data_IF_070979993499
#
_entry.id   IF_070979993499
#
_cell.length_a   1.000
_cell.length_b   1.000
_cell.length_c   1.000
_cell.angle_alpha   90.00
_cell.angle_beta   90.00
_cell.angle_gamma   90.00
#
_symmetry.space_group_name_H-M   'P 1'
#
loop_
_entity.id
_entity.type
_entity.pdbx_description
1 polymer ?
2 polymer ?
3 polymer ?
4 polymer ?
5 non-polymer ?
6 non-polymer ?
7 non-polymer ?
8 non-polymer ?
9 non-polymer ?
10 water ?
#
loop_
_entity_poly.entity_id
_entity_poly.type
_entity_poly.pdbx_seq_one_letter_code
_entity_poly.pdbx_strand_id
2 'polydeoxyribonucleotide' '(DC)(DG)(DG)(DC)(DA)(DT)(DA)(DC)(DG)' ?
3 'polydeoxyribonucleotide' '(DC)(DG)(DT)(DA)(8OG)' ?
4 'polydeoxyribonucleotide' '(DG)(DC)(DC)(DG)' ?
#
# COMPACT_ATOMS: atom_id res chain seq x y z
N UNK A 12 9.43 -15.81 17.50
CA UNK A 12 8.73 -14.88 16.53
C UNK A 12 8.18 -13.67 17.31
N UNK A 13 8.71 -12.46 17.07
CA UNK A 13 8.17 -11.27 17.76
C UNK A 13 6.74 -10.91 17.30
N UNK A 14 6.02 -10.16 18.12
CA UNK A 14 4.57 -9.98 17.93
C UNK A 14 4.22 -8.90 16.89
N UNK A 15 5.14 -7.95 16.70
CA UNK A 15 4.93 -6.85 15.75
C UNK A 15 5.68 -7.12 14.45
N UNK A 16 5.07 -6.81 13.31
CA UNK A 16 5.69 -7.04 12.00
C UNK A 16 6.97 -6.23 11.80
N UNK A 17 7.06 -5.05 12.44
CA UNK A 17 8.27 -4.23 12.30
C UNK A 17 9.48 -4.76 13.06
N UNK A 18 9.28 -5.81 13.88
CA UNK A 18 10.37 -6.46 14.60
C UNK A 18 10.99 -7.68 13.92
N UNK A 19 10.56 -8.00 12.69
CA UNK A 19 11.02 -9.20 12.01
C UNK A 19 11.13 -8.92 10.51
N UNK A 20 12.17 -9.45 9.86
CA UNK A 20 12.30 -9.31 8.41
C UNK A 20 11.20 -10.09 7.70
N UNK A 21 10.57 -9.42 6.73
CA UNK A 21 9.56 -10.09 5.92
C UNK A 21 9.96 -9.90 4.47
N UNK A 22 10.43 -10.96 3.83
CA UNK A 22 10.85 -10.87 2.43
C UNK A 22 9.65 -10.82 1.48
N UNK A 23 9.87 -10.38 0.25
CA UNK A 23 8.82 -10.32 -0.73
C UNK A 23 8.28 -11.70 -1.08
N UNK A 24 9.20 -12.63 -1.31
CA UNK A 24 8.86 -14.03 -1.60
C UNK A 24 9.25 -14.91 -0.41
N UNK A 25 8.49 -15.96 -0.19
CA UNK A 25 8.63 -16.70 1.06
C UNK A 25 8.20 -18.16 0.86
N UNK A 26 7.93 -18.85 1.98
CA UNK A 26 7.76 -20.32 2.00
C UNK A 26 6.38 -20.77 2.42
N UNK A 27 5.42 -19.84 2.46
CA UNK A 27 4.06 -20.15 2.92
C UNK A 27 3.03 -19.36 2.13
N UNK A 28 3.29 -19.24 0.83
CA UNK A 28 2.50 -18.37 -0.02
C UNK A 28 1.02 -18.71 -0.05
N UNK A 29 0.70 -20.00 -0.21
CA UNK A 29 -0.69 -20.47 -0.23
C UNK A 29 -1.45 -20.18 1.07
N UNK A 30 -0.79 -20.43 2.21
CA UNK A 30 -1.39 -20.19 3.52
C UNK A 30 -1.65 -18.70 3.75
N UNK A 31 -0.61 -17.88 3.55
CA UNK A 31 -0.72 -16.42 3.76
C UNK A 31 -1.85 -15.81 2.89
N UNK A 32 -1.95 -16.30 1.63
CA UNK A 32 -2.99 -15.87 0.64
C UNK A 32 -4.40 -16.13 1.13
N UNK A 33 -4.62 -17.36 1.60
CA UNK A 33 -5.93 -17.75 2.14
C UNK A 33 -6.34 -16.85 3.30
N UNK A 34 -5.40 -16.60 4.21
CA UNK A 34 -5.68 -15.71 5.35
C UNK A 34 -5.96 -14.29 4.85
N UNK A 35 -5.25 -13.86 3.81
CA UNK A 35 -5.52 -12.53 3.24
C UNK A 35 -6.88 -12.38 2.58
N UNK A 36 -7.42 -13.47 2.01
CA UNK A 36 -8.80 -13.47 1.53
C UNK A 36 -9.78 -13.16 2.67
N UNK A 37 -9.60 -13.82 3.81
CA UNK A 37 -10.44 -13.60 5.00
C UNK A 37 -10.29 -12.18 5.55
N UNK A 38 -9.05 -11.66 5.53
CA UNK A 38 -8.78 -10.27 5.92
C UNK A 38 -9.56 -9.30 5.05
N UNK A 39 -9.44 -9.48 3.74
CA UNK A 39 -10.11 -8.64 2.76
C UNK A 39 -11.63 -8.66 2.97
N UNK A 40 -12.20 -9.84 3.14
CA UNK A 40 -13.64 -10.01 3.37
C UNK A 40 -14.10 -9.32 4.64
N UNK A 41 -13.32 -9.43 5.71
CA UNK A 41 -13.60 -8.71 6.97
C UNK A 41 -13.64 -7.20 6.75
N UNK A 42 -12.68 -6.68 5.98
CA UNK A 42 -12.68 -5.27 5.58
C UNK A 42 -13.94 -4.88 4.82
N UNK A 43 -14.39 -5.74 3.90
CA UNK A 43 -15.63 -5.46 3.17
C UNK A 43 -16.89 -5.39 4.08
N UNK A 44 -16.87 -6.05 5.22
CA UNK A 44 -17.98 -5.95 6.18
C UNK A 44 -17.69 -4.97 7.33
N UNK A 45 -16.73 -4.07 7.14
CA UNK A 45 -16.38 -3.05 8.15
C UNK A 45 -15.73 -3.54 9.44
N UNK A 46 -15.19 -4.76 9.44
CA UNK A 46 -14.58 -5.34 10.62
C UNK A 46 -13.06 -5.17 10.56
N UNK A 47 -12.60 -3.96 10.94
CA UNK A 47 -11.18 -3.64 10.87
C UNK A 47 -10.34 -4.47 11.84
N UNK A 48 -10.89 -4.82 13.00
CA UNK A 48 -10.18 -5.67 13.96
C UNK A 48 -9.85 -7.05 13.40
N UNK A 49 -10.86 -7.69 12.82
CA UNK A 49 -10.67 -9.01 12.22
C UNK A 49 -9.72 -8.94 11.00
N UNK A 50 -9.87 -7.88 10.20
CA UNK A 50 -8.93 -7.66 9.05
C UNK A 50 -7.50 -7.63 9.56
N UNK A 51 -7.27 -6.83 10.61
CA UNK A 51 -5.94 -6.71 11.18
C UNK A 51 -5.37 -8.03 11.64
N UNK A 52 -6.17 -8.83 12.38
CA UNK A 52 -5.67 -10.09 12.87
C UNK A 52 -5.32 -11.06 11.73
N UNK A 53 -6.20 -11.17 10.74
CA UNK A 53 -5.93 -12.06 9.58
C UNK A 53 -4.71 -11.56 8.80
N UNK A 54 -4.60 -10.25 8.62
CA UNK A 54 -3.38 -9.69 8.00
C UNK A 54 -2.12 -10.02 8.78
N UNK A 55 -2.16 -9.84 10.11
CA UNK A 55 -1.00 -10.11 10.96
C UNK A 55 -0.62 -11.58 10.93
N UNK A 56 -1.62 -12.46 10.99
CA UNK A 56 -1.38 -13.89 10.93
C UNK A 56 -0.75 -14.27 9.58
N UNK A 57 -1.28 -13.72 8.51
CA UNK A 57 -0.69 -13.95 7.20
C UNK A 57 0.78 -13.50 7.17
N UNK A 58 1.05 -12.33 7.73
CA UNK A 58 2.41 -11.77 7.74
C UNK A 58 3.39 -12.62 8.55
N UNK A 59 2.91 -13.20 9.65
CA UNK A 59 3.72 -14.09 10.46
C UNK A 59 4.21 -15.25 9.57
N UNK A 60 3.32 -15.81 8.77
CA UNK A 60 3.69 -16.90 7.86
C UNK A 60 4.72 -16.48 6.83
N UNK A 61 4.60 -15.25 6.32
CA UNK A 61 5.59 -14.72 5.38
C UNK A 61 6.99 -14.63 5.99
N UNK A 62 7.07 -14.45 7.31
CA UNK A 62 8.33 -14.27 8.03
C UNK A 62 9.01 -15.57 8.47
N UNK A 63 8.32 -16.69 8.32
CA UNK A 63 8.86 -17.99 8.71
C UNK A 63 9.98 -18.41 7.76
N UNK A 64 10.99 -19.13 8.29
CA UNK A 64 12.12 -19.53 7.46
C UNK A 64 11.89 -20.77 6.58
N UNK A 65 10.76 -21.44 6.73
CA UNK A 65 10.44 -22.62 5.92
C UNK A 65 8.93 -22.87 5.90
N UNK A 66 8.46 -23.82 5.07
CA UNK A 66 7.02 -24.11 5.04
C UNK A 66 6.46 -24.70 6.32
N UNK A 67 5.27 -24.25 6.69
CA UNK A 67 4.46 -24.92 7.68
C UNK A 67 3.89 -26.20 7.05
N UNK A 68 4.25 -27.36 7.63
CA UNK A 68 3.74 -28.66 7.19
C UNK A 68 2.79 -29.34 8.19
N UNK A 69 2.83 -28.95 9.45
CA UNK A 69 2.00 -29.55 10.50
C UNK A 69 1.42 -28.49 11.40
N UNK A 70 0.26 -28.79 11.96
CA UNK A 70 -0.48 -27.85 12.80
C UNK A 70 0.33 -27.41 14.02
N UNK A 71 1.09 -28.34 14.60
CA UNK A 71 1.92 -28.07 15.77
C UNK A 71 2.91 -26.92 15.59
N UNK A 72 3.35 -26.68 14.35
CA UNK A 72 4.31 -25.60 14.08
C UNK A 72 3.70 -24.20 14.28
N UNK A 73 2.38 -24.10 14.35
CA UNK A 73 1.71 -22.84 14.70
C UNK A 73 1.74 -22.52 16.20
N UNK A 74 1.94 -23.53 17.05
CA UNK A 74 1.96 -23.33 18.51
C UNK A 74 3.03 -22.31 18.90
N UNK A 75 2.62 -21.30 19.67
CA UNK A 75 3.53 -20.25 20.10
C UNK A 75 3.62 -19.07 19.14
N UNK A 76 3.13 -19.21 17.90
CA UNK A 76 3.22 -18.10 16.94
C UNK A 76 2.19 -17.04 17.27
N UNK A 77 2.59 -15.77 17.26
CA UNK A 77 1.65 -14.70 17.56
C UNK A 77 0.59 -14.56 16.46
N UNK A 78 -0.62 -14.15 16.87
CA UNK A 78 -1.77 -13.92 16.00
C UNK A 78 -2.42 -15.17 15.42
N UNK A 79 -2.03 -16.35 15.92
CA UNK A 79 -2.69 -17.60 15.57
C UNK A 79 -3.49 -18.14 16.74
N UNK A 80 -4.81 -17.99 16.64
CA UNK A 80 -5.78 -18.52 17.61
C UNK A 80 -6.62 -19.58 16.94
N UNK A 81 -7.82 -19.81 17.49
CA UNK A 81 -8.69 -20.88 16.99
C UNK A 81 -9.02 -20.76 15.50
N UNK A 82 -9.38 -19.55 15.06
CA UNK A 82 -9.86 -19.33 13.71
C UNK A 82 -8.76 -19.47 12.65
N UNK A 83 -7.67 -18.72 12.81
CA UNK A 83 -6.56 -18.76 11.85
C UNK A 83 -5.93 -20.13 11.82
N UNK A 84 -5.89 -20.81 12.97
CA UNK A 84 -5.30 -22.15 13.05
C UNK A 84 -6.16 -23.19 12.32
N UNK A 85 -7.47 -23.08 12.45
CA UNK A 85 -8.39 -23.96 11.71
C UNK A 85 -8.26 -23.78 10.21
N UNK A 86 -8.09 -22.54 9.75
CA UNK A 86 -7.94 -22.28 8.33
C UNK A 86 -6.69 -23.01 7.81
N UNK A 87 -5.58 -22.86 8.51
CA UNK A 87 -4.34 -23.54 8.12
C UNK A 87 -4.49 -25.06 8.19
N UNK A 88 -5.11 -25.57 9.26
CA UNK A 88 -5.36 -27.00 9.43
C UNK A 88 -6.06 -27.59 8.21
N UNK A 89 -7.14 -26.94 7.78
CA UNK A 89 -7.92 -27.40 6.63
C UNK A 89 -7.11 -27.37 5.34
N UNK A 90 -6.34 -26.29 5.16
CA UNK A 90 -5.43 -26.22 4.02
C UNK A 90 -4.35 -27.34 4.04
N UNK A 91 -3.79 -27.63 5.20
CA UNK A 91 -2.75 -28.67 5.30
C UNK A 91 -3.35 -30.07 5.05
N UNK A 92 -4.59 -30.27 5.47
CA UNK A 92 -5.26 -31.58 5.36
C UNK A 92 -5.85 -31.83 4.00
N UNK A 93 -6.60 -30.85 3.48
CA UNK A 93 -7.41 -31.01 2.27
C UNK A 93 -6.97 -30.15 1.07
N UNK A 94 -5.97 -29.28 1.26
CA UNK A 94 -5.51 -28.38 0.20
C UNK A 94 -6.46 -27.22 -0.10
N UNK A 95 -7.52 -27.08 0.70
CA UNK A 95 -8.58 -26.11 0.48
C UNK A 95 -9.25 -25.84 1.83
N UNK A 96 -9.68 -24.59 2.06
CA UNK A 96 -10.40 -24.21 3.28
C UNK A 96 -11.79 -23.79 2.87
N UNK A 97 -12.80 -24.51 3.37
CA UNK A 97 -14.16 -24.28 2.90
C UNK A 97 -14.62 -22.84 3.10
N UNK A 98 -14.31 -22.25 4.25
CA UNK A 98 -14.67 -20.86 4.52
C UNK A 98 -14.09 -19.92 3.46
N UNK A 99 -12.81 -20.12 3.16
CA UNK A 99 -12.12 -19.30 2.15
C UNK A 99 -12.79 -19.45 0.79
N UNK A 100 -13.12 -20.68 0.41
CA UNK A 100 -13.75 -20.91 -0.90
C UNK A 100 -15.14 -20.32 -0.99
N UNK A 101 -15.90 -20.41 0.10
CA UNK A 101 -17.21 -19.79 0.20
C UNK A 101 -17.13 -18.26 0.01
N UNK A 102 -16.14 -17.62 0.64
CA UNK A 102 -15.91 -16.18 0.40
C UNK A 102 -15.55 -15.90 -1.05
N UNK A 103 -14.57 -16.62 -1.60
CA UNK A 103 -14.15 -16.42 -2.99
C UNK A 103 -15.30 -16.44 -3.98
N UNK A 104 -16.18 -17.42 -3.79
CA UNK A 104 -17.35 -17.64 -4.65
C UNK A 104 -18.43 -16.58 -4.52
N UNK A 105 -18.54 -15.97 -3.34
CA UNK A 105 -19.69 -15.15 -2.98
C UNK A 105 -19.87 -13.91 -3.84
N UNK A 106 -21.13 -13.63 -4.18
CA UNK A 106 -21.46 -12.46 -4.99
C UNK A 106 -21.01 -11.18 -4.28
N UNK A 107 -21.20 -11.14 -2.97
CA UNK A 107 -20.81 -10.00 -2.13
C UNK A 107 -19.31 -9.73 -2.23
N UNK A 108 -18.49 -10.75 -2.02
CA UNK A 108 -17.04 -10.58 -2.09
C UNK A 108 -16.58 -10.15 -3.48
N UNK A 109 -17.06 -10.85 -4.50
CA UNK A 109 -16.66 -10.58 -5.87
C UNK A 109 -17.01 -9.16 -6.31
N UNK A 110 -18.19 -8.68 -5.92
CA UNK A 110 -18.65 -7.34 -6.30
C UNK A 110 -17.92 -6.23 -5.53
N UNK A 111 -17.80 -6.42 -4.23
CA UNK A 111 -17.05 -5.49 -3.37
C UNK A 111 -15.60 -5.37 -3.80
N UNK A 112 -15.00 -6.52 -4.18
CA UNK A 112 -13.66 -6.51 -4.73
C UNK A 112 -13.59 -5.68 -6.02
N UNK A 113 -14.52 -5.94 -6.94
CA UNK A 113 -14.59 -5.22 -8.21
C UNK A 113 -14.79 -3.73 -8.00
N UNK A 114 -15.72 -3.36 -7.12
CA UNK A 114 -16.03 -1.94 -6.93
C UNK A 114 -14.91 -1.21 -6.17
N UNK A 115 -14.38 -1.81 -5.11
CA UNK A 115 -13.32 -1.16 -4.31
C UNK A 115 -12.00 -1.00 -5.07
N UNK A 116 -11.79 -1.85 -6.08
CA UNK A 116 -10.64 -1.74 -6.97
C UNK A 116 -10.69 -0.51 -7.88
N UNK A 117 -11.85 0.12 -8.03
CA UNK A 117 -11.97 1.32 -8.85
C UNK A 117 -11.35 2.49 -8.10
N UNK A 118 -10.52 3.25 -8.79
CA UNK A 118 -9.95 4.48 -8.23
C UNK A 118 -11.11 5.48 -8.00
N UNK A 119 -11.26 5.94 -6.76
CA UNK A 119 -12.36 6.83 -6.35
C UNK A 119 -13.49 6.16 -5.57
N UNK A 120 -13.44 4.83 -5.47
CA UNK A 120 -14.44 4.04 -4.75
C UNK A 120 -13.82 3.33 -3.56
N UNK A 121 -14.33 3.57 -2.36
CA UNK A 121 -13.87 2.91 -1.15
C UNK A 121 -14.90 1.88 -0.73
N UNK A 122 -14.67 1.27 0.43
CA UNK A 122 -15.60 0.26 0.96
C UNK A 122 -17.04 0.81 1.10
N UNK A 123 -17.17 2.00 1.69
CA UNK A 123 -18.48 2.60 1.94
C UNK A 123 -19.29 2.86 0.66
N UNK A 124 -18.63 3.35 -0.39
CA UNK A 124 -19.30 3.59 -1.66
C UNK A 124 -19.68 2.25 -2.30
N UNK A 125 -18.72 1.32 -2.37
CA UNK A 125 -18.95 -0.02 -2.91
C UNK A 125 -20.14 -0.74 -2.22
N UNK A 126 -20.17 -0.66 -0.90
CA UNK A 126 -21.25 -1.26 -0.10
C UNK A 126 -22.62 -0.65 -0.42
N UNK A 127 -22.71 0.68 -0.49
CA UNK A 127 -23.97 1.35 -0.83
C UNK A 127 -24.45 0.95 -2.22
N UNK A 128 -23.54 0.97 -3.20
CA UNK A 128 -23.85 0.50 -4.55
C UNK A 128 -24.32 -0.97 -4.57
N UNK A 129 -23.69 -1.80 -3.74
CA UNK A 129 -24.08 -3.21 -3.62
C UNK A 129 -25.52 -3.33 -3.13
N UNK A 130 -25.83 -2.58 -2.07
CA UNK A 130 -27.18 -2.54 -1.49
C UNK A 130 -28.23 -2.00 -2.45
N UNK A 131 -27.84 -1.07 -3.33
CA UNK A 131 -28.71 -0.57 -4.42
C UNK A 131 -28.92 -1.56 -5.58
N UNK A 132 -28.24 -2.71 -5.55
CA UNK A 132 -28.42 -3.75 -6.53
C UNK A 132 -27.44 -3.70 -7.68
N UNK A 133 -26.43 -2.80 -7.62
CA UNK A 133 -25.47 -2.67 -8.70
C UNK A 133 -24.43 -3.78 -8.56
N UNK A 134 -23.98 -4.34 -9.68
CA UNK A 134 -23.06 -5.49 -9.67
C UNK A 134 -21.86 -5.41 -10.62
N UNK A 135 -21.97 -4.65 -11.72
CA UNK A 135 -20.97 -4.67 -12.77
C UNK A 135 -20.47 -3.26 -13.07
N UNK A 136 -19.34 -3.17 -13.74
CA UNK A 136 -18.81 -1.87 -14.15
C UNK A 136 -19.78 -1.14 -15.11
N UNK A 137 -20.40 -1.89 -16.02
CA UNK A 137 -21.40 -1.30 -16.92
C UNK A 137 -22.67 -0.80 -16.20
N UNK A 138 -23.04 -1.40 -15.07
CA UNK A 138 -24.09 -0.83 -14.20
C UNK A 138 -23.75 0.58 -13.72
N UNK A 139 -22.47 0.82 -13.43
CA UNK A 139 -22.00 2.14 -13.00
C UNK A 139 -21.92 3.13 -14.16
N UNK A 140 -21.52 2.63 -15.33
CA UNK A 140 -21.44 3.45 -16.54
C UNK A 140 -22.81 3.87 -17.08
N UNK A 141 -23.82 3.03 -16.86
CA UNK A 141 -25.22 3.34 -17.22
C UNK A 141 -25.84 4.49 -16.42
N UNK A 142 -25.36 4.73 -15.20
CA UNK A 142 -25.84 5.84 -14.35
C UNK A 142 -24.69 6.80 -13.96
N UNK A 143 -24.05 7.44 -14.97
CA UNK A 143 -22.83 8.21 -14.73
C UNK A 143 -23.04 9.54 -14.01
N UNK A 144 -24.28 10.01 -13.92
CA UNK A 144 -24.63 11.24 -13.18
C UNK A 144 -24.30 11.14 -11.68
N UNK A 145 -24.37 9.92 -11.14
CA UNK A 145 -24.02 9.65 -9.74
C UNK A 145 -22.51 9.71 -9.44
N UNK A 146 -21.66 9.55 -10.44
CA UNK A 146 -20.21 9.37 -10.23
C UNK A 146 -19.48 10.69 -9.99
N UNK A 147 -18.49 10.66 -9.11
CA UNK A 147 -17.60 11.82 -8.94
C UNK A 147 -16.66 11.87 -10.14
N UNK A 148 -16.00 13.01 -10.34
CA UNK A 148 -15.03 13.15 -11.43
C UNK A 148 -13.91 12.11 -11.30
N UNK A 149 -13.50 11.86 -10.07
CA UNK A 149 -12.44 10.90 -9.74
C UNK A 149 -12.92 9.48 -10.07
N UNK A 150 -14.16 9.15 -9.71
CA UNK A 150 -14.74 7.84 -10.07
C UNK A 150 -14.94 7.69 -11.56
N UNK A 151 -15.33 8.77 -12.24
CA UNK A 151 -15.42 8.73 -13.71
C UNK A 151 -14.08 8.39 -14.33
N UNK A 152 -13.02 9.01 -13.82
CA UNK A 152 -11.67 8.74 -14.30
C UNK A 152 -11.26 7.31 -14.00
N UNK A 153 -11.52 6.88 -12.77
CA UNK A 153 -11.23 5.50 -12.37
C UNK A 153 -11.93 4.47 -13.23
N UNK A 154 -13.17 4.77 -13.61
CA UNK A 154 -13.94 3.85 -14.44
C UNK A 154 -13.50 3.88 -15.91
N UNK A 155 -13.30 5.07 -16.47
CA UNK A 155 -12.77 5.21 -17.85
C UNK A 155 -11.47 4.46 -18.03
N UNK A 156 -10.58 4.61 -17.04
CA UNK A 156 -9.25 4.03 -17.15
C UNK A 156 -9.09 2.68 -16.45
N UNK A 157 -10.19 2.09 -16.00
CA UNK A 157 -10.15 0.89 -15.18
C UNK A 157 -9.35 -0.26 -15.81
N UNK A 158 -9.53 -0.49 -17.11
CA UNK A 158 -8.85 -1.59 -17.78
C UNK A 158 -7.33 -1.43 -17.75
N UNK A 159 -6.85 -0.25 -18.14
CA UNK A 159 -5.41 0.03 -18.10
C UNK A 159 -4.87 -0.06 -16.66
N UNK A 160 -5.63 0.47 -15.72
CA UNK A 160 -5.24 0.48 -14.30
C UNK A 160 -5.19 -0.93 -13.69
N UNK A 161 -5.86 -1.90 -14.32
CA UNK A 161 -5.80 -3.30 -13.91
C UNK A 161 -4.59 -4.07 -14.47
N UNK A 162 -3.90 -3.49 -15.44
CA UNK A 162 -2.77 -4.10 -16.11
C UNK A 162 -1.51 -3.83 -15.29
N UNK A 163 -0.67 -4.86 -15.05
CA UNK A 163 0.49 -4.59 -14.21
C UNK A 163 1.49 -3.60 -14.81
N UNK A 164 2.01 -2.74 -13.95
CA UNK A 164 3.06 -1.80 -14.28
C UNK A 164 4.37 -2.57 -14.13
N UNK A 165 5.26 -2.47 -15.12
CA UNK A 165 6.58 -3.15 -15.10
C UNK A 165 7.71 -2.19 -14.74
N UNK A 166 8.87 -2.74 -14.38
CA UNK A 166 10.01 -1.92 -13.98
C UNK A 166 10.50 -1.00 -15.11
N UNK A 167 10.43 -1.46 -16.35
CA UNK A 167 10.71 -0.61 -17.53
C UNK A 167 9.77 0.61 -17.61
N UNK A 168 8.50 0.41 -17.27
CA UNK A 168 7.54 1.51 -17.18
C UNK A 168 7.99 2.51 -16.13
N UNK A 169 8.41 1.99 -14.98
CA UNK A 169 8.81 2.85 -13.85
C UNK A 169 10.00 3.75 -14.24
N UNK A 170 11.00 3.16 -14.88
CA UNK A 170 12.17 3.93 -15.32
C UNK A 170 11.80 5.03 -16.32
N UNK A 171 10.93 4.69 -17.27
CA UNK A 171 10.36 5.67 -18.19
C UNK A 171 9.69 6.83 -17.44
N UNK A 172 8.82 6.50 -16.49
CA UNK A 172 8.08 7.50 -15.71
C UNK A 172 8.98 8.37 -14.84
N UNK A 173 10.01 7.78 -14.25
CA UNK A 173 10.92 8.54 -13.41
C UNK A 173 11.66 9.63 -14.20
N UNK A 174 12.07 9.28 -15.42
CA UNK A 174 12.72 10.25 -16.30
C UNK A 174 11.80 11.45 -16.58
N UNK A 175 10.52 11.21 -16.87
CA UNK A 175 9.63 12.31 -17.23
C UNK A 175 9.32 13.19 -16.02
N UNK A 176 9.20 12.56 -14.85
CA UNK A 176 8.94 13.27 -13.60
C UNK A 176 10.14 14.14 -13.23
N UNK A 177 11.32 13.56 -13.33
CA UNK A 177 12.57 14.30 -13.13
C UNK A 177 12.70 15.54 -14.01
N UNK A 178 12.31 15.43 -15.29
CA UNK A 178 12.41 16.57 -16.20
C UNK A 178 11.53 17.71 -15.72
N UNK A 179 10.27 17.40 -15.39
CA UNK A 179 9.33 18.39 -14.90
C UNK A 179 9.79 18.97 -13.56
N UNK A 180 10.33 18.12 -12.70
CA UNK A 180 10.79 18.54 -11.37
C UNK A 180 12.00 19.46 -11.48
N UNK A 181 12.91 19.13 -12.39
CA UNK A 181 14.10 19.95 -12.66
C UNK A 181 13.80 21.35 -13.17
N UNK A 182 12.69 21.52 -13.90
CA UNK A 182 12.24 22.83 -14.35
C UNK A 182 11.49 23.55 -13.25
N UNK A 183 10.70 22.79 -12.49
CA UNK A 183 9.94 23.37 -11.39
C UNK A 183 10.88 23.92 -10.31
N UNK A 184 11.96 23.19 -10.05
CA UNK A 184 12.90 23.58 -9.00
C UNK A 184 14.24 22.89 -9.17
N UNK A 185 15.21 23.56 -9.81
CA UNK A 185 16.55 23.00 -9.95
C UNK A 185 17.14 22.55 -8.61
N UNK A 186 17.71 21.35 -8.61
CA UNK A 186 18.28 20.74 -7.43
C UNK A 186 17.33 19.77 -6.72
N UNK A 187 16.04 19.79 -7.06
CA UNK A 187 15.07 18.91 -6.41
C UNK A 187 15.32 17.51 -6.89
N UNK A 188 15.03 16.53 -6.02
CA UNK A 188 15.33 15.14 -6.30
C UNK A 188 14.05 14.33 -6.30
N UNK A 189 14.10 13.20 -6.98
CA UNK A 189 12.95 12.32 -7.14
C UNK A 189 13.43 10.95 -6.68
N UNK A 190 12.74 10.38 -5.70
CA UNK A 190 13.02 9.05 -5.17
C UNK A 190 11.85 8.10 -5.40
N UNK A 191 12.14 6.93 -5.98
CA UNK A 191 11.14 5.88 -6.16
C UNK A 191 10.83 5.27 -4.79
N UNK A 192 9.54 5.17 -4.45
CA UNK A 192 9.13 4.60 -3.17
C UNK A 192 8.08 3.51 -3.42
N UNK A 193 7.24 3.20 -2.45
CA UNK A 193 6.25 2.14 -2.59
C UNK A 193 6.80 0.76 -2.85
N UNK A 194 5.96 -0.08 -3.45
CA UNK A 194 6.31 -1.49 -3.66
C UNK A 194 7.54 -1.73 -4.49
N UNK A 195 7.81 -0.85 -5.47
CA UNK A 195 9.01 -1.01 -6.29
C UNK A 195 10.29 -0.84 -5.47
N UNK A 196 10.26 0.06 -4.48
CA UNK A 196 11.45 0.22 -3.61
C UNK A 196 11.64 -1.02 -2.70
N UNK A 197 10.56 -1.71 -2.38
CA UNK A 197 10.62 -2.99 -1.63
C UNK A 197 11.03 -4.17 -2.49
N UNK A 198 11.31 -3.94 -3.76
CA UNK A 198 11.83 -4.98 -4.67
C UNK A 198 10.83 -5.67 -5.58
N UNK A 199 9.58 -5.23 -5.58
CA UNK A 199 8.58 -5.81 -6.47
C UNK A 199 8.98 -5.56 -7.92
N UNK A 200 8.75 -6.55 -8.76
CA UNK A 200 9.10 -6.43 -10.18
C UNK A 200 7.95 -5.87 -10.96
N UNK A 201 6.73 -5.98 -10.41
CA UNK A 201 5.56 -5.36 -10.99
C UNK A 201 4.76 -4.62 -9.93
N UNK A 202 3.80 -3.84 -10.37
CA UNK A 202 2.92 -3.14 -9.45
C UNK A 202 1.68 -2.69 -10.15
N UNK A 203 0.77 -2.07 -9.42
CA UNK A 203 -0.41 -1.45 -10.02
C UNK A 203 -0.39 0.06 -9.97
N UNK A 204 0.74 0.62 -9.53
CA UNK A 204 0.91 2.05 -9.47
C UNK A 204 2.38 2.35 -9.19
N UNK A 205 2.76 3.60 -9.40
CA UNK A 205 4.13 4.06 -9.13
C UNK A 205 4.10 5.23 -8.14
N UNK A 206 5.02 5.20 -7.19
CA UNK A 206 5.10 6.24 -6.17
C UNK A 206 6.44 6.94 -6.18
N UNK A 207 6.41 8.27 -6.12
CA UNK A 207 7.61 9.10 -6.04
C UNK A 207 7.56 10.10 -4.90
N UNK A 208 8.72 10.31 -4.30
CA UNK A 208 8.92 11.24 -3.22
C UNK A 208 9.94 12.30 -3.68
N UNK A 209 9.56 13.55 -3.58
CA UNK A 209 10.33 14.68 -4.08
C UNK A 209 10.74 15.56 -2.91
N UNK A 210 11.98 16.04 -2.92
CA UNK A 210 12.43 16.97 -1.90
C UNK A 210 13.52 17.85 -2.51
N UNK A 211 14.13 18.68 -1.68
CA UNK A 211 15.22 19.55 -2.12
C UNK A 211 16.15 19.68 -0.93
N UNK A 212 17.50 19.66 -1.16
CA UNK A 212 18.47 19.68 -0.04
C UNK A 212 18.45 20.93 0.88
N UNK A 213 18.00 22.06 0.34
CA UNK A 213 17.79 23.30 1.11
C UNK A 213 16.38 23.37 1.72
N UNK A 214 16.29 23.16 3.03
CA UNK A 214 15.01 23.22 3.76
C UNK A 214 14.20 24.45 3.40
N UNK A 215 12.96 24.24 3.01
CA UNK A 215 12.05 25.32 2.66
C UNK A 215 11.93 25.56 1.18
N UNK A 216 12.93 25.15 0.39
CA UNK A 216 12.88 25.38 -1.06
C UNK A 216 11.78 24.56 -1.73
N UNK A 217 11.40 23.45 -1.09
CA UNK A 217 10.34 22.59 -1.64
C UNK A 217 8.92 23.19 -1.46
N UNK A 218 8.78 24.26 -0.68
CA UNK A 218 7.48 24.90 -0.49
C UNK A 218 6.90 25.32 -1.86
N UNK A 219 5.64 24.95 -2.10
CA UNK A 219 4.94 25.27 -3.35
C UNK A 219 5.38 24.52 -4.58
N UNK A 220 6.14 23.44 -4.41
CA UNK A 220 6.72 22.72 -5.53
C UNK A 220 5.69 21.90 -6.30
N UNK A 221 4.80 21.21 -5.60
CA UNK A 221 3.94 20.26 -6.28
C UNK A 221 3.05 20.89 -7.38
N UNK A 222 2.43 22.05 -7.11
CA UNK A 222 1.65 22.68 -8.20
C UNK A 222 2.48 22.97 -9.43
N UNK A 223 3.72 23.40 -9.21
CA UNK A 223 4.62 23.69 -10.31
C UNK A 223 4.97 22.46 -11.11
N UNK A 224 5.17 21.34 -10.42
CA UNK A 224 5.44 20.09 -11.10
C UNK A 224 4.20 19.65 -11.91
N UNK A 225 3.03 19.73 -11.29
CA UNK A 225 1.80 19.27 -11.93
C UNK A 225 1.46 20.04 -13.20
N UNK A 226 1.62 21.36 -13.14
CA UNK A 226 1.35 22.24 -14.30
C UNK A 226 2.27 21.94 -15.48
N UNK A 227 3.53 21.64 -15.19
CA UNK A 227 4.51 21.26 -16.20
C UNK A 227 4.22 19.89 -16.82
N UNK A 228 3.87 18.91 -15.98
CA UNK A 228 3.45 17.62 -16.51
C UNK A 228 2.19 17.74 -17.37
N UNK A 229 1.26 18.59 -16.93
CA UNK A 229 0.03 18.91 -17.68
C UNK A 229 0.32 19.50 -19.05
N UNK A 230 1.23 20.47 -19.09
CA UNK A 230 1.63 21.11 -20.36
C UNK A 230 2.37 20.18 -21.32
N UNK A 231 3.02 19.14 -20.79
CA UNK A 231 3.62 18.08 -21.60
C UNK A 231 2.61 17.06 -22.16
N UNK A 232 1.34 17.18 -21.81
CA UNK A 232 0.28 16.28 -22.26
C UNK A 232 0.27 14.93 -21.55
N UNK A 233 0.90 14.86 -20.38
CA UNK A 233 1.13 13.57 -19.68
C UNK A 233 0.08 13.21 -18.64
N UNK A 234 -0.81 14.14 -18.30
CA UNK A 234 -1.70 13.96 -17.19
C UNK A 234 -3.08 13.71 -17.74
N UNK A 235 -3.53 12.46 -17.61
CA UNK A 235 -4.89 12.09 -18.00
C UNK A 235 -5.89 12.49 -16.94
N UNK A 236 -5.49 12.47 -15.67
CA UNK A 236 -6.33 12.89 -14.54
C UNK A 236 -5.46 13.37 -13.37
N UNK A 237 -5.90 14.44 -12.70
CA UNK A 237 -5.31 14.96 -11.46
C UNK A 237 -6.39 15.68 -10.67
N UNK A 238 -6.21 15.83 -9.36
CA UNK A 238 -7.19 16.49 -8.49
C UNK A 238 -7.23 18.02 -8.59
N UNK A 239 -6.06 18.65 -8.77
CA UNK A 239 -5.93 20.11 -8.78
C UNK A 239 -6.30 20.73 -10.13
N UNK A 259 -0.30 21.83 -0.26
CA UNK A 259 -0.58 20.80 -1.26
C UNK A 259 0.66 19.95 -1.52
N UNK A 260 0.64 18.72 -0.98
CA UNK A 260 1.84 17.88 -0.91
C UNK A 260 1.73 16.44 -1.40
N UNK A 261 0.51 15.98 -1.72
CA UNK A 261 0.28 14.66 -2.33
C UNK A 261 -0.61 14.83 -3.55
N UNK A 262 -0.22 14.26 -4.67
CA UNK A 262 -1.01 14.29 -5.90
C UNK A 262 -1.25 12.86 -6.34
N UNK A 263 -2.51 12.46 -6.50
CA UNK A 263 -2.85 11.12 -6.97
C UNK A 263 -3.33 11.25 -8.41
N UNK A 264 -2.45 10.92 -9.35
CA UNK A 264 -2.64 11.16 -10.79
C UNK A 264 -2.86 9.90 -11.60
N UNK A 265 -3.33 10.10 -12.84
CA UNK A 265 -3.24 9.08 -13.86
C UNK A 265 -2.41 9.69 -14.98
N UNK A 266 -1.30 9.02 -15.30
CA UNK A 266 -0.35 9.47 -16.28
C UNK A 266 -0.59 8.73 -17.57
N UNK A 267 -0.26 9.42 -18.64
CA UNK A 267 -0.14 8.83 -19.93
C UNK A 267 1.27 8.27 -20.18
N UNK A 268 1.39 6.95 -20.21
CA UNK A 268 2.68 6.29 -20.43
C UNK A 268 2.83 5.74 -21.84
N UNK A 269 3.85 6.21 -22.60
CA UNK A 269 4.22 5.62 -23.90
C UNK A 269 4.34 4.08 -23.94
N UNK A 270 3.76 3.50 -24.98
CA UNK A 270 3.79 2.06 -25.26
C UNK A 270 4.13 1.92 -26.75
N UNK A 271 4.48 0.69 -27.21
CA UNK A 271 4.74 0.49 -28.65
C UNK A 271 3.57 0.95 -29.55
N UNK A 272 3.75 2.09 -30.23
CA UNK A 272 2.76 2.64 -31.14
C UNK A 272 1.48 3.18 -30.49
N UNK A 273 1.53 3.39 -29.18
CA UNK A 273 0.36 3.77 -28.41
C UNK A 273 0.79 4.22 -26.99
N UNK A 274 -0.07 4.00 -26.02
CA UNK A 274 0.22 4.33 -24.62
C UNK A 274 -0.76 3.63 -23.72
N UNK A 275 -0.53 3.73 -22.41
CA UNK A 275 -1.49 3.25 -21.43
C UNK A 275 -1.55 4.18 -20.24
N UNK A 276 -2.69 4.19 -19.59
CA UNK A 276 -2.92 4.95 -18.37
C UNK A 276 -2.24 4.23 -17.19
N UNK A 277 -1.58 5.01 -16.34
CA UNK A 277 -0.86 4.47 -15.16
C UNK A 277 -1.10 5.38 -13.94
N UNK A 278 -1.46 4.77 -12.82
CA UNK A 278 -1.58 5.50 -11.57
C UNK A 278 -0.19 5.90 -11.03
N UNK A 279 -0.02 7.19 -10.77
CA UNK A 279 1.25 7.72 -10.22
C UNK A 279 0.92 8.62 -9.05
N UNK A 280 1.65 8.44 -7.96
CA UNK A 280 1.51 9.29 -6.79
C UNK A 280 2.77 10.10 -6.66
N UNK A 281 2.60 11.41 -6.50
CA UNK A 281 3.70 12.34 -6.33
C UNK A 281 3.57 13.00 -4.99
N UNK A 282 4.64 12.94 -4.20
CA UNK A 282 4.60 13.44 -2.83
C UNK A 282 5.79 14.35 -2.62
N UNK A 283 5.57 15.48 -1.96
CA UNK A 283 6.65 16.40 -1.62
C UNK A 283 6.84 16.44 -0.10
N UNK A 284 8.09 16.47 0.35
CA UNK A 284 8.40 16.64 1.78
C UNK A 284 9.63 17.51 1.93
N UNK A 285 9.68 18.36 2.97
CA UNK A 285 10.95 19.05 3.25
C UNK A 285 12.02 18.05 3.63
N UNK A 286 13.28 18.39 3.38
CA UNK A 286 14.37 17.46 3.67
C UNK A 286 14.40 17.01 5.15
N UNK A 287 14.01 17.89 6.07
CA UNK A 287 13.88 17.51 7.49
C UNK A 287 12.95 16.33 7.72
N UNK A 288 11.90 16.24 6.91
CA UNK A 288 10.89 15.18 7.04
C UNK A 288 11.14 14.01 6.10
N UNK A 289 12.09 14.15 5.16
CA UNK A 289 12.27 13.15 4.10
C UNK A 289 12.42 11.71 4.62
N UNK A 290 13.25 11.48 5.67
CA UNK A 290 13.37 10.09 6.13
C UNK A 290 12.07 9.48 6.61
N UNK A 291 11.22 10.28 7.26
CA UNK A 291 9.92 9.81 7.72
C UNK A 291 8.98 9.57 6.55
N UNK A 292 9.01 10.47 5.57
CA UNK A 292 8.15 10.33 4.39
C UNK A 292 8.59 9.11 3.58
N UNK A 293 9.91 8.93 3.43
CA UNK A 293 10.45 7.78 2.75
C UNK A 293 10.02 6.47 3.43
N UNK A 294 10.17 6.42 4.74
CA UNK A 294 9.74 5.27 5.53
C UNK A 294 8.26 4.96 5.30
N UNK A 295 7.41 5.97 5.47
CA UNK A 295 5.97 5.76 5.32
C UNK A 295 5.58 5.29 3.93
N UNK A 296 6.09 6.02 2.93
CA UNK A 296 5.73 5.76 1.55
C UNK A 296 6.34 4.48 0.98
N UNK A 297 7.34 3.92 1.66
CA UNK A 297 7.95 2.67 1.23
C UNK A 297 7.16 1.46 1.72
N UNK A 298 6.46 1.60 2.83
CA UNK A 298 5.53 0.57 3.25
C UNK A 298 6.23 -0.67 3.77
N UNK A 299 5.57 -1.84 3.72
CA UNK A 299 4.19 -2.02 3.27
C UNK A 299 3.19 -1.33 4.20
N UNK A 300 1.92 -1.32 3.77
CA UNK A 300 0.83 -0.74 4.60
C UNK A 300 0.84 -1.37 6.00
N UNK A 301 0.85 -2.70 6.05
CA UNK A 301 0.86 -3.39 7.35
C UNK A 301 2.11 -3.07 8.16
N UNK A 302 3.26 -3.05 7.50
CA UNK A 302 4.49 -2.66 8.16
C UNK A 302 4.36 -1.28 8.84
N UNK A 303 3.77 -0.32 8.14
CA UNK A 303 3.68 1.04 8.68
C UNK A 303 2.69 1.12 9.86
N UNK A 304 1.57 0.44 9.73
CA UNK A 304 0.60 0.36 10.84
C UNK A 304 1.24 -0.25 12.06
N UNK A 305 1.97 -1.35 11.84
CA UNK A 305 2.64 -2.08 12.91
C UNK A 305 3.76 -1.24 13.54
N UNK A 306 4.48 -0.52 12.71
CA UNK A 306 5.55 0.35 13.19
C UNK A 306 5.01 1.50 14.06
N UNK A 307 3.92 2.10 13.62
CA UNK A 307 3.27 3.18 14.36
C UNK A 307 2.63 2.67 15.66
N UNK A 308 2.02 1.49 15.57
CA UNK A 308 1.49 0.82 16.77
C UNK A 308 2.58 0.55 17.79
N UNK A 309 3.68 -0.02 17.31
CA UNK A 309 4.85 -0.30 18.13
C UNK A 309 5.42 0.95 18.78
N UNK A 310 5.59 1.99 17.98
CA UNK A 310 6.11 3.25 18.47
C UNK A 310 5.29 3.77 19.65
N UNK A 311 3.97 3.84 19.46
CA UNK A 311 3.06 4.40 20.46
C UNK A 311 2.96 3.50 21.68
N UNK A 312 2.71 2.21 21.47
CA UNK A 312 2.37 1.31 22.58
C UNK A 312 3.60 0.83 23.34
N UNK A 313 4.69 0.54 22.64
CA UNK A 313 5.89 0.04 23.29
C UNK A 313 6.86 1.16 23.71
N UNK A 314 6.93 2.25 22.93
CA UNK A 314 7.92 3.31 23.18
C UNK A 314 7.35 4.64 23.61
N UNK A 315 6.02 4.80 23.58
CA UNK A 315 5.39 6.05 23.97
C UNK A 315 5.65 7.24 23.05
N UNK A 316 6.03 6.95 21.79
CA UNK A 316 6.33 7.97 20.80
C UNK A 316 5.32 7.89 19.66
N UNK A 317 4.98 9.03 19.07
CA UNK A 317 3.93 9.11 18.06
C UNK A 317 4.58 9.28 16.70
N UNK A 318 4.38 8.30 15.84
CA UNK A 318 5.02 8.26 14.51
C UNK A 318 4.01 8.53 13.39
N UNK A 319 4.40 9.38 12.44
CA UNK A 319 3.71 9.45 11.15
C UNK A 319 4.72 9.72 10.03
N UNK A 320 4.23 10.06 8.84
CA UNK A 320 5.15 10.27 7.70
C UNK A 320 5.83 11.64 7.70
N UNK A 321 5.57 12.46 8.73
CA UNK A 321 6.20 13.76 8.92
C UNK A 321 7.25 13.76 10.02
N UNK A 322 7.16 12.84 10.99
CA UNK A 322 8.01 12.91 12.15
C UNK A 322 7.69 11.91 13.23
N UNK A 323 8.44 12.01 14.32
CA UNK A 323 8.35 11.13 15.46
C UNK A 323 8.40 12.05 16.69
N UNK A 324 7.30 12.05 17.44
CA UNK A 324 7.05 13.01 18.52
C UNK A 324 7.09 12.32 19.87
N UNK A 325 7.85 12.91 20.79
CA UNK A 325 7.85 12.54 22.19
C UNK A 325 6.83 13.46 22.88
N UNK A 326 5.66 12.92 23.29
CA UNK A 326 4.64 13.75 23.91
C UNK A 326 4.93 14.11 25.37
N UNK A 327 5.97 13.53 25.99
CA UNK A 327 6.45 13.96 27.33
C UNK A 327 7.29 15.22 27.22
N UNK A 328 8.41 15.14 26.49
CA UNK A 328 9.27 16.29 26.23
C UNK A 328 8.64 17.34 25.32
N UNK A 329 7.63 16.94 24.55
CA UNK A 329 7.03 17.79 23.51
C UNK A 329 8.07 18.17 22.45
N UNK A 330 8.82 17.17 22.00
CA UNK A 330 9.88 17.38 21.02
C UNK A 330 9.78 16.37 19.89
N UNK A 331 10.29 16.77 18.74
CA UNK A 331 10.38 15.91 17.55
C UNK A 331 11.80 15.37 17.42
N UNK A 332 11.93 14.10 17.05
CA UNK A 332 13.22 13.50 16.78
C UNK A 332 13.69 13.93 15.39
N UNK A 333 14.89 14.49 15.31
CA UNK A 333 15.48 14.88 14.03
C UNK A 333 16.14 13.61 13.50
N UNK A 334 15.67 13.15 12.35
CA UNK A 334 16.27 12.00 11.70
C UNK A 334 16.92 12.46 10.41
N UNK A 335 18.10 11.90 10.13
CA UNK A 335 18.79 12.12 8.89
C UNK A 335 18.68 10.93 7.92
N UNK A 336 18.08 9.83 8.39
CA UNK A 336 18.01 8.59 7.63
C UNK A 336 16.97 7.67 8.22
N UNK A 337 16.52 6.71 7.42
CA UNK A 337 15.67 5.63 7.94
C UNK A 337 16.38 4.88 9.06
N UNK A 338 17.68 4.67 8.90
CA UNK A 338 18.48 4.02 9.95
C UNK A 338 18.32 4.73 11.30
N UNK A 339 18.39 6.07 11.30
CA UNK A 339 18.11 6.88 12.50
C UNK A 339 16.79 6.52 13.15
N UNK A 340 15.74 6.40 12.32
CA UNK A 340 14.39 6.18 12.86
C UNK A 340 14.28 4.82 13.55
N UNK A 341 14.76 3.77 12.90
CA UNK A 341 14.78 2.44 13.52
C UNK A 341 15.58 2.49 14.85
N UNK A 342 16.74 3.16 14.84
CA UNK A 342 17.52 3.29 16.08
C UNK A 342 16.77 3.99 17.21
N UNK A 343 16.06 5.07 16.89
CA UNK A 343 15.34 5.83 17.90
C UNK A 343 14.12 5.09 18.47
N UNK A 344 13.61 4.12 17.71
CA UNK A 344 12.58 3.19 18.18
C UNK A 344 13.14 1.91 18.80
N UNK A 345 14.47 1.75 18.86
CA UNK A 345 15.06 0.54 19.44
C UNK A 345 14.78 -0.75 18.65
N UNK A 346 14.69 -0.62 17.33
CA UNK A 346 14.40 -1.73 16.43
C UNK A 346 15.62 -1.97 15.57
N UNK A 347 15.91 -3.23 15.28
CA UNK A 347 16.97 -3.53 14.34
C UNK A 347 16.55 -3.04 12.96
N UNK A 348 17.51 -2.48 12.23
CA UNK A 348 17.24 -1.92 10.91
C UNK A 348 16.74 -3.01 9.95
N UNK A 349 15.70 -2.69 9.17
CA UNK A 349 15.24 -3.55 8.08
C UNK A 349 15.30 -2.76 6.78
N UNK A 350 16.05 -3.27 5.78
CA UNK A 350 16.02 -2.61 4.49
C UNK A 350 14.64 -2.74 3.86
N UNK A 351 14.33 -1.94 2.82
CA UNK A 351 12.99 -1.99 2.23
C UNK A 351 12.53 -3.37 1.77
N UNK A 352 13.44 -4.18 1.24
CA UNK A 352 13.06 -5.50 0.75
C UNK A 352 12.73 -6.49 1.87
N UNK A 353 12.93 -6.10 3.14
CA UNK A 353 12.47 -6.89 4.30
C UNK A 353 11.32 -6.26 5.06
N UNK A 354 10.61 -5.32 4.41
CA UNK A 354 9.43 -4.66 4.98
C UNK A 354 8.15 -5.06 4.25
N UNK A 355 8.16 -6.24 3.65
CA UNK A 355 7.03 -6.75 2.87
C UNK A 355 6.06 -7.50 3.76
N UNK A 356 5.68 -6.88 4.87
CA UNK A 356 4.73 -7.47 5.80
C UNK A 356 3.34 -7.57 5.19
#
# INVERSE_FOLDING_TARGET
GSAAAPLSPAWMPAYACQRPTPLTHHNTGLSEALEILAEAAGFEGSEGRLLTFCRAASVLKALPSPVTTLSQLQGLPHFGEHSSRVVQELLEHGVCEEVERVRRSERYQTMKLFTQIFGVGVKTADRWYREGLRTLDDLREQPQKLTQQQKAGLQHHQDLSTPVLRSDVDALQQVVEEAVGQALPGATVTLTGGFRRGKLQGHDVDFLITHPKEGQEAGLLPRVMCRLQDQGLILYHQHQHSCCESPTRLAQQSHMDAFERSFCIFRLPQPGSWKAVRVDLVVAPVSQFPFALLGWTGSKLFQRELRRFSRKEKGLWLNSHGLFDPEQKTFFQAASEEDIFRHLGLEYLPPEQRNA
#
